data_IF_727322352261
#
_entry.id   IF_727322352261
#
_cell.length_a   1.000
_cell.length_b   1.000
_cell.length_c   1.000
_cell.angle_alpha   90.00
_cell.angle_beta   90.00
_cell.angle_gamma   90.00
#
_symmetry.space_group_name_H-M   'P 1'
#
loop_
_entity.id
_entity.type
_entity.pdbx_description
1 polymer ?
#
# COMPACT_ATOMS: atom_id res chain seq x y z
N UNK A 1 -35.38 13.82 11.65
CA UNK A 1 -33.79 13.21 11.88
C UNK A 1 -32.92 13.07 11.15
N UNK A 2 -32.36 14.55 10.27
CA UNK A 2 -32.45 14.63 8.80
C UNK A 2 -30.46 14.19 9.16
N UNK A 3 -30.08 14.07 10.24
CA UNK A 3 -28.43 13.75 9.64
C UNK A 3 -28.00 12.99 10.62
N UNK A 4 -29.02 11.88 11.23
CA UNK A 4 -28.49 10.59 11.71
C UNK A 4 -28.09 9.51 10.74
N UNK A 5 -28.17 9.22 9.33
CA UNK A 5 -27.75 8.27 8.05
C UNK A 5 -26.36 8.72 7.71
N UNK A 6 -26.30 10.17 7.49
CA UNK A 6 -24.84 11.04 7.32
C UNK A 6 -24.10 10.34 8.21
N UNK A 7 -23.95 10.43 9.71
CA UNK A 7 -23.19 10.61 10.63
C UNK A 7 -22.99 9.21 11.28
N UNK A 8 -24.19 7.85 10.98
CA UNK A 8 -23.77 6.60 11.14
C UNK A 8 -22.72 6.03 9.99
N UNK A 9 -23.34 6.48 8.68
CA UNK A 9 -22.20 6.10 7.92
C UNK A 9 -20.40 7.28 7.52
N UNK A 10 -20.07 7.49 8.65
CA UNK A 10 -19.21 8.62 8.64
C UNK A 10 -18.48 7.62 9.78
N UNK A 11 -18.97 6.93 10.93
CA UNK A 11 -18.53 6.43 11.72
C UNK A 11 -18.62 4.84 11.70
N UNK A 12 -19.75 4.46 10.78
CA UNK A 12 -19.39 2.43 10.12
C UNK A 12 -17.90 2.82 9.19
N UNK A 13 -17.83 3.79 8.49
CA UNK A 13 -16.50 4.14 7.67
C UNK A 13 -15.36 4.44 8.34
N UNK A 14 -15.03 5.09 9.29
CA UNK A 14 -14.00 5.30 10.34
C UNK A 14 -13.95 4.12 10.70
N UNK A 15 -14.65 3.03 11.50
CA UNK A 15 -14.20 1.66 12.07
C UNK A 15 -13.83 0.98 10.98
N UNK A 16 -14.51 0.71 10.08
CA UNK A 16 -13.99 0.18 8.84
C UNK A 16 -12.62 0.45 8.72
N UNK A 17 -12.03 1.66 8.59
CA UNK A 17 -10.85 1.79 7.43
C UNK A 17 -9.82 1.43 8.72
N UNK A 18 -10.24 1.83 10.15
CA UNK A 18 -9.11 1.53 11.54
C UNK A 18 -8.93 -0.08 11.37
N UNK A 19 -10.20 -0.92 11.21
CA UNK A 19 -10.10 -2.20 10.94
C UNK A 19 -9.36 -2.84 10.07
N UNK A 20 -9.54 -2.66 9.04
CA UNK A 20 -8.42 -2.52 7.82
C UNK A 20 -7.31 -2.09 7.61
N UNK A 21 -6.72 -1.13 8.72
CA UNK A 21 -5.55 -0.85 8.58
C UNK A 21 -4.74 -1.28 10.10
N UNK A 22 -5.64 -2.00 10.85
CA UNK A 22 -5.32 -2.90 11.96
C UNK A 22 -4.82 -4.05 11.53
N UNK A 23 -5.56 -5.01 10.53
CA UNK A 23 -5.69 -6.43 9.85
C UNK A 23 -4.33 -5.90 8.77
N UNK A 24 -4.09 -4.97 8.07
CA UNK A 24 -2.86 -5.23 7.26
C UNK A 24 -1.64 -4.56 7.11
N UNK A 25 -1.91 -3.79 8.63
CA UNK A 25 -0.36 -2.89 8.94
C UNK A 25 -0.19 -2.98 10.35
N UNK A 26 1.10 -3.06 10.83
CA UNK A 26 1.79 -3.39 12.31
C UNK A 26 1.74 -1.91 12.73
N UNK A 27 0.68 -2.10 14.14
CA UNK A 27 0.98 -0.68 14.29
C UNK A 27 1.85 -0.44 15.60
N UNK A 28 2.79 -1.52 15.94
CA UNK A 28 3.82 -1.20 16.75
C UNK A 28 4.71 -1.06 16.50
N UNK A 29 5.07 -1.59 15.06
CA UNK A 29 6.32 -1.53 14.08
C UNK A 29 6.34 -0.01 13.30
N UNK A 30 5.04 0.68 12.90
CA UNK A 30 5.07 1.70 12.19
C UNK A 30 5.04 2.98 12.93
N UNK A 31 5.84 3.86 12.72
CA UNK A 31 6.03 5.33 13.12
C UNK A 31 4.18 6.06 13.32
N UNK A 32 4.08 6.60 14.30
CA UNK A 32 2.51 6.90 14.43
C UNK A 32 2.35 8.27 13.17
N UNK A 33 2.67 8.78 12.96
CA UNK A 33 2.73 9.71 12.02
C UNK A 33 2.30 8.91 10.63
N UNK A 34 3.25 7.87 10.20
CA UNK A 34 2.41 7.71 9.03
C UNK A 34 1.12 6.60 9.07
N UNK A 35 0.75 5.98 10.52
CA UNK A 35 -0.28 5.64 10.86
C UNK A 35 -1.12 6.27 10.80
N UNK A 36 -1.29 7.71 11.43
CA UNK A 36 -2.57 8.38 11.20
C UNK A 36 -2.68 8.94 9.94
N UNK A 37 -1.72 9.03 9.03
CA UNK A 37 -1.84 10.07 7.26
C UNK A 37 -2.49 8.94 6.51
N UNK A 38 -1.89 7.28 6.84
CA UNK A 38 -2.81 6.67 6.01
C UNK A 38 -4.27 6.31 6.80
N UNK A 39 -4.67 6.26 7.74
CA UNK A 39 -6.28 6.14 8.29
C UNK A 39 -6.88 7.42 7.88
N UNK A 40 -6.17 8.50 7.31
CA UNK A 40 -6.97 9.88 7.26
C UNK A 40 -7.17 9.48 5.90
N UNK A 41 -6.77 9.01 4.98
CA UNK A 41 -6.06 8.94 3.86
C UNK A 41 -7.58 7.83 3.29
N UNK A 42 -7.41 6.67 3.76
CA UNK A 42 -8.06 5.49 3.55
C UNK A 42 -9.75 6.10 4.07
N UNK A 43 -9.61 6.40 5.25
CA UNK A 43 -11.48 6.96 5.71
C UNK A 43 -11.80 7.90 4.56
N UNK A 44 -10.98 8.74 4.18
CA UNK A 44 -11.62 9.69 3.27
C UNK A 44 -11.46 9.73 1.86
N UNK A 45 -11.17 8.45 1.50
CA UNK A 45 -11.31 7.63 0.30
C UNK A 45 -12.51 6.62 0.11
N UNK A 46 -12.48 6.01 1.15
CA UNK A 46 -13.97 5.27 1.77
C UNK A 46 -15.53 6.08 1.78
N UNK A 47 -14.97 7.08 2.56
CA UNK A 47 -16.40 8.26 2.71
C UNK A 47 -16.90 8.49 1.46
N UNK A 48 -16.37 8.96 0.27
CA UNK A 48 -16.49 9.51 -1.14
C UNK A 48 -17.73 8.23 -1.61
N UNK A 49 -17.10 6.76 -1.38
CA UNK A 49 -17.75 5.90 -2.28
C UNK A 49 -19.07 5.62 -1.38
N UNK A 50 -19.34 5.70 0.11
CA UNK A 50 -20.35 5.86 1.15
C UNK A 50 -21.03 6.80 0.89
N UNK A 51 -20.65 8.33 0.33
CA UNK A 51 -21.16 9.45 0.84
C UNK A 51 -21.97 9.80 -0.99
N UNK A 52 -21.64 9.15 -1.90
CA UNK A 52 -21.54 9.58 -3.10
C UNK A 52 -22.89 9.08 -3.41
N UNK A 53 -23.56 7.93 -3.19
CA UNK A 53 -24.73 7.81 -3.32
C UNK A 53 -25.77 8.36 -2.38
N UNK A 54 -25.44 9.43 -1.05
CA UNK A 54 -26.52 9.67 -0.71
C UNK A 54 -26.50 11.37 -1.59
N UNK A 55 -25.81 11.89 -1.70
CA UNK A 55 -25.72 13.11 -2.72
C UNK A 55 -26.65 13.11 -4.17
N UNK A 56 -25.89 12.16 -4.40
CA UNK A 56 -27.18 11.93 -5.99
C UNK A 56 -28.42 11.74 -5.39
N UNK A 57 -28.98 11.24 -4.53
CA UNK A 57 -30.32 11.17 -3.71
C UNK A 57 -30.83 11.90 -3.50
N UNK A 58 -30.16 12.84 -2.52
CA UNK A 58 -30.44 13.76 -2.40
C UNK A 58 -30.86 15.20 -3.53
N UNK A 59 -29.93 15.58 -4.01
CA UNK A 59 -30.52 16.25 -5.45
C UNK A 59 -31.65 15.56 -6.15
N UNK A 60 -31.70 14.29 -6.92
CA UNK A 60 -32.86 13.60 -7.18
C UNK A 60 -34.22 14.38 -6.54
N UNK A 61 -34.43 14.10 -4.93
CA UNK A 61 -35.21 14.23 -4.49
C UNK A 61 -35.93 16.12 -4.50
N UNK A 62 -35.01 16.67 -4.47
CA UNK A 62 -35.23 18.49 -4.47
C UNK A 62 -35.53 18.53 -6.47
N UNK A 63 -35.10 17.80 -7.28
CA UNK A 63 -35.76 17.79 -8.46
C UNK A 63 -37.25 17.36 -8.69
N UNK A 64 -37.73 16.61 -8.12
CA UNK A 64 -39.25 16.16 -8.00
C UNK A 64 -40.00 17.11 -7.37
N UNK A 65 -39.29 17.64 -6.31
CA UNK A 65 -40.17 18.61 -4.97
C UNK A 65 -40.53 19.41 -5.79
N UNK A 66 -40.65 20.08 -7.37
CA UNK A 66 -40.72 21.18 -7.93
C UNK A 66 -41.55 21.31 -9.06
N UNK A 67 -41.81 19.98 -9.19
CA UNK A 67 -43.10 19.57 -9.82
C UNK A 67 -44.11 18.72 -9.69
N UNK A 68 -44.67 18.57 -9.17
CA UNK A 68 -46.07 17.52 -8.75
C UNK A 68 -46.39 17.16 -7.35
N UNK A 69 -47.79 18.24 -7.34
CA UNK A 69 -48.64 18.03 -6.37
C UNK A 69 -48.30 18.44 -4.96
N UNK A 70 -49.54 18.92 -4.32
CA UNK A 70 -49.59 19.80 -2.86
C UNK A 70 -49.92 18.82 -2.15
N UNK A 71 -49.08 17.49 -1.42
CA UNK A 71 -49.41 16.71 -0.22
C UNK A 71 -48.21 17.06 0.51
N UNK A 72 -47.98 17.31 1.79
CA UNK A 72 -46.63 17.19 2.88
C UNK A 72 -45.91 16.40 2.55
N UNK A 73 -44.94 16.65 2.03
CA UNK A 73 -43.97 15.77 1.44
C UNK A 73 -43.04 15.73 2.36
N UNK A 74 -42.85 14.30 3.30
CA UNK A 74 -42.16 13.58 4.69
C UNK A 74 -40.44 14.03 3.85
N UNK A 75 -40.05 14.36 4.84
CA UNK A 75 -38.29 14.37 4.59
C UNK A 75 -37.56 12.99 4.93
N UNK A 76 -37.21 12.05 3.64
CA UNK A 76 -37.02 10.78 3.87
C UNK A 76 -35.74 11.16 5.04
N UNK A 77 -35.52 10.04 5.66
CA UNK A 77 -34.32 9.52 6.51
C UNK A 77 -33.01 10.87 5.87
N UNK A 78 -32.67 9.79 4.73
CA UNK A 78 -31.72 10.18 4.21
C UNK A 78 -31.42 11.77 3.77
N UNK A 79 -32.71 12.52 4.27
CA UNK A 79 -32.40 14.29 3.62
C UNK A 79 -31.38 14.56 4.25
N UNK A 80 -30.54 15.79 3.70
CA UNK A 80 -29.36 16.20 4.34
C UNK A 80 -29.79 17.85 4.15
N UNK A 81 -29.56 18.62 5.43
CA UNK A 81 -29.97 19.86 5.07
C UNK A 81 -29.05 20.35 3.60
N UNK A 82 -29.47 21.75 3.28
CA UNK A 82 -28.89 22.55 2.22
C UNK A 82 -27.66 23.24 3.10
N UNK A 83 -26.25 22.99 2.15
CA UNK A 83 -25.33 23.70 2.78
C UNK A 83 -24.74 22.95 3.64
N UNK A 84 -24.51 21.89 4.21
CA UNK A 84 -23.90 20.78 4.81
C UNK A 84 -22.80 20.21 3.66
N UNK A 85 -23.57 19.80 1.84
CA UNK A 85 -23.11 18.88 0.91
C UNK A 85 -21.95 19.72 0.77
N UNK A 86 -22.25 20.84 0.51
CA UNK A 86 -21.22 21.51 0.08
C UNK A 86 -20.08 21.80 0.51
N UNK A 87 -20.03 21.99 2.30
CA UNK A 87 -18.83 22.36 3.44
C UNK A 87 -18.54 21.36 3.18
N UNK A 88 -19.00 20.00 3.16
CA UNK A 88 -18.24 18.65 3.33
C UNK A 88 -17.31 18.07 2.55
N UNK A 89 -18.05 18.40 1.13
CA UNK A 89 -17.21 18.31 -0.35
C UNK A 89 -15.96 19.55 0.03
N UNK A 90 -16.18 20.24 -0.10
CA UNK A 90 -14.77 20.90 0.34
C UNK A 90 -13.62 20.81 0.86
N UNK A 91 -14.15 20.25 2.31
CA UNK A 91 -13.23 19.53 3.25
C UNK A 91 -12.56 18.33 2.53
N UNK A 92 -13.18 17.59 2.62
CA UNK A 92 -13.26 16.12 1.72
C UNK A 92 -11.99 16.65 0.71
N UNK A 93 -12.18 17.81 -0.26
CA UNK A 93 -11.67 17.85 -1.29
C UNK A 93 -10.07 18.85 -0.64
N UNK A 94 -10.48 19.77 -0.07
CA UNK A 94 -9.07 20.20 0.31
C UNK A 94 -7.89 19.75 1.26
N UNK A 95 -8.62 18.41 1.99
CA UNK A 95 -7.86 17.67 2.30
C UNK A 95 -7.13 16.62 1.49
N UNK A 96 -8.14 16.18 0.71
CA UNK A 96 -7.63 14.95 -0.07
C UNK A 96 -6.72 15.74 -0.64
N UNK A 97 -6.62 16.89 -1.46
CA UNK A 97 -5.62 17.32 -1.87
C UNK A 97 -4.29 17.67 -1.56
N UNK A 98 -4.34 18.41 -0.19
CA UNK A 98 -3.36 18.39 1.15
C UNK A 98 -2.78 16.80 1.60
N UNK A 99 -3.25 15.83 1.13
CA UNK A 99 -2.53 14.42 1.43
C UNK A 99 -2.25 14.02 0.23
N UNK A 100 -2.64 13.98 -0.76
CA UNK A 100 -1.98 13.73 -2.13
C UNK A 100 -0.89 14.48 -2.33
N UNK A 101 -0.66 15.83 -2.24
CA UNK A 101 0.65 16.08 -2.74
C UNK A 101 1.67 16.67 -1.68
N UNK A 102 1.28 16.82 -0.34
CA UNK A 102 2.55 16.95 0.48
C UNK A 102 2.55 15.97 1.65
N UNK A 103 1.37 15.53 1.95
CA UNK A 103 1.57 14.77 3.25
C UNK A 103 1.98 13.30 2.88
N UNK A 104 1.24 12.68 2.36
CA UNK A 104 1.86 11.28 1.90
C UNK A 104 2.85 11.28 1.15
N UNK A 105 3.31 11.76 0.01
CA UNK A 105 5.05 12.06 -0.60
C UNK A 105 5.88 12.50 0.15
N UNK A 106 5.78 13.36 1.18
CA UNK A 106 6.86 13.54 2.21
C UNK A 106 6.69 12.41 3.12
N UNK A 107 6.07 12.04 3.47
CA UNK A 107 6.04 10.92 4.66
C UNK A 107 6.33 9.63 3.93
N UNK A 108 6.13 9.50 2.66
CA UNK A 108 6.90 8.03 1.73
C UNK A 108 8.39 7.94 2.06
N UNK A 109 8.89 9.46 1.50
CA UNK A 109 10.25 9.72 1.44
C UNK A 109 10.91 9.73 3.14
N UNK A 110 10.37 10.41 4.00
CA UNK A 110 10.51 10.00 5.25
C UNK A 110 10.44 8.84 6.12
N UNK A 111 9.87 7.91 5.75
CA UNK A 111 9.71 6.31 5.93
C UNK A 111 10.77 5.39 5.63
N UNK A 112 11.05 5.81 4.20
CA UNK A 112 12.37 5.42 3.39
C UNK A 112 13.67 6.32 3.70
N UNK A 113 13.86 7.18 4.31
CA UNK A 113 14.96 7.64 4.99
C UNK A 113 15.65 7.23 5.45
N UNK A 114 17.13 7.13 5.45
CA UNK A 114 18.12 6.90 6.18
C UNK A 114 18.95 7.76 7.31
N UNK A 115 18.59 8.75 7.42
CA UNK A 115 18.77 9.70 8.43
C UNK A 115 18.50 8.93 10.09
N UNK A 116 19.44 8.69 11.12
CA UNK A 116 19.53 8.48 12.19
C UNK A 116 19.08 9.48 13.27
N UNK A 117 18.65 10.70 12.64
CA UNK A 117 17.92 11.62 13.57
C UNK A 117 16.75 12.17 12.63
N UNK A 118 15.72 12.28 13.88
CA UNK A 118 14.24 13.00 12.71
C UNK A 118 14.47 14.34 12.24
N UNK A 119 15.24 15.14 12.59
CA UNK A 119 15.62 16.58 11.54
C UNK A 119 16.28 15.85 10.24
N UNK A 120 17.02 14.82 10.09
CA UNK A 120 17.92 14.43 9.48
C UNK A 120 17.06 13.93 8.38
N UNK A 121 15.89 12.94 8.80
CA UNK A 121 15.12 12.55 7.92
C UNK A 121 14.45 13.39 7.55
N UNK A 122 13.74 14.29 8.11
CA UNK A 122 12.89 15.69 7.82
C UNK A 122 13.11 16.22 6.47
N UNK A 123 15.04 16.28 6.68
CA UNK A 123 15.40 17.39 5.36
C UNK A 123 15.78 16.70 5.00
N UNK A 124 16.36 15.06 4.49
CA UNK A 124 16.23 14.20 3.59
C UNK A 124 14.62 14.07 3.05
N UNK A 125 13.40 14.24 3.65
CA UNK A 125 12.34 13.81 2.65
C UNK A 125 12.10 15.26 2.30
N UNK A 126 12.28 16.36 2.64
CA UNK A 126 12.03 17.53 1.88
C UNK A 126 13.09 17.90 0.76
N UNK A 127 14.15 17.28 1.03
CA UNK A 127 15.43 17.68 -0.42
C UNK A 127 14.38 16.45 -1.40
N UNK A 128 14.38 14.94 -1.14
CA UNK A 128 13.88 14.34 -2.35
C UNK A 128 12.42 14.96 -2.90
N UNK A 129 11.71 15.53 -2.27
CA UNK A 129 10.20 15.60 -2.61
C UNK A 129 10.01 17.17 -3.45
N UNK A 130 11.53 18.14 -2.77
CA UNK A 130 12.05 19.12 -3.59
C UNK A 130 12.49 19.24 -5.14
N UNK A 131 13.20 17.92 -5.17
CA UNK A 131 13.42 17.42 -6.31
C UNK A 131 12.65 17.35 -7.62
N UNK A 132 12.00 16.26 -6.67
CA UNK A 132 11.03 16.09 -7.48
C UNK A 132 9.75 16.92 -8.66
N UNK A 133 9.24 17.89 -7.08
CA UNK A 133 8.07 19.02 -7.56
C UNK A 133 9.43 19.97 -8.17
N UNK A 134 10.54 20.29 -8.18
CA UNK A 134 11.16 21.00 -8.68
C UNK A 134 11.69 21.09 -10.06
N UNK A 135 11.04 19.46 -10.47
CA UNK A 135 11.53 19.10 -11.92
C UNK A 135 10.06 19.61 -12.69
N UNK A 136 8.76 19.25 -11.72
CA UNK A 136 7.31 19.43 -12.06
C UNK A 136 7.45 20.56 -12.61
N UNK A 137 7.93 21.77 -11.49
CA UNK A 137 7.80 23.46 -11.86
C UNK A 137 8.67 24.07 -13.16
N UNK A 138 9.95 23.23 -13.37
CA UNK A 138 10.58 23.95 -14.12
C UNK A 138 10.10 23.43 -15.36
N UNK A 139 9.63 22.37 -15.97
CA UNK A 139 8.36 22.15 -17.01
C UNK A 139 7.43 22.69 -16.94
N UNK A 140 6.62 22.91 -16.02
CA UNK A 140 5.39 23.88 -15.98
C UNK A 140 5.84 25.43 -16.42
N UNK A 141 6.76 25.70 -15.57
CA UNK A 141 7.29 26.89 -15.84
C UNK A 141 7.62 27.13 -17.73
N UNK A 142 8.12 26.55 -17.99
CA UNK A 142 8.53 26.47 -19.54
C UNK A 142 7.28 26.99 -20.24
N UNK A 143 6.65 25.87 -20.26
CA UNK A 143 5.16 25.77 -20.65
C UNK A 143 4.40 27.24 -20.48
N UNK A 144 4.35 27.62 -19.43
CA UNK A 144 3.75 28.74 -19.07
C UNK A 144 4.49 30.05 -19.73
N UNK A 145 5.75 30.02 -19.71
CA UNK A 145 6.69 31.11 -19.98
C UNK A 145 6.21 31.12 -21.77
N UNK A 146 5.87 29.75 -22.84
CA UNK A 146 5.73 29.89 -23.86
C UNK A 146 4.53 30.01 -24.11
N UNK A 147 3.92 29.95 -23.47
CA UNK A 147 2.23 30.51 -23.43
C UNK A 147 2.15 32.33 -23.59
N UNK A 148 2.79 32.62 -22.37
CA UNK A 148 2.60 34.01 -21.96
C UNK A 148 3.69 35.14 -22.82
N UNK A 149 4.37 34.71 -23.69
CA UNK A 149 4.85 35.14 -25.08
C UNK A 149 4.19 35.55 -26.09
N UNK A 150 3.44 34.76 -26.50
CA UNK A 150 1.92 34.40 -27.26
C UNK A 150 1.35 35.81 -27.37
N UNK A 151 1.64 36.52 -28.38
CA UNK A 151 0.82 38.19 -28.16
C UNK A 151 -0.88 37.80 -27.90
N UNK A 152 -1.86 37.02 -28.74
CA UNK A 152 -2.70 36.69 -28.47
C UNK A 152 -3.39 36.08 -26.77
N UNK A 153 -2.63 35.96 -26.05
CA UNK A 153 -3.14 35.40 -24.75
C UNK A 153 -2.61 35.85 -23.64
N UNK A 154 -3.93 36.48 -22.96
CA UNK A 154 -3.49 36.90 -21.61
C UNK A 154 -3.49 36.33 -20.42
N UNK A 155 -2.46 36.01 -19.91
CA UNK A 155 -2.59 35.27 -18.65
C UNK A 155 -2.90 36.16 -17.04
N UNK A 156 -4.11 35.59 -16.76
CA UNK A 156 -4.31 36.24 -15.37
C UNK A 156 -4.29 35.37 -14.52
N UNK A 157 -3.79 35.70 -13.01
CA UNK A 157 -4.11 34.76 -12.14
C UNK A 157 -5.38 33.58 -11.87
N UNK A 158 -6.60 34.66 -12.20
CA UNK A 158 -7.51 33.31 -12.13
C UNK A 158 -7.62 32.55 -13.51
N UNK A 159 -6.79 32.54 -14.43
CA UNK A 159 -6.78 31.23 -15.66
C UNK A 159 -5.90 30.51 -15.32
N UNK A 160 -4.80 31.07 -13.91
CA UNK A 160 -3.86 30.46 -14.16
C UNK A 160 -3.98 29.32 -12.93
N UNK A 161 -4.68 29.94 -11.96
CA UNK A 161 -5.62 29.12 -10.83
C UNK A 161 -6.63 28.25 -11.53
N UNK A 162 -7.49 28.59 -12.99
CA UNK A 162 -8.29 27.35 -13.61
C UNK A 162 -7.33 26.37 -13.80
N UNK A 163 -6.23 26.99 -14.92
CA UNK A 163 -5.20 25.35 -15.55
C UNK A 163 -4.79 24.62 -14.65
N UNK A 164 -4.07 25.34 -13.22
CA UNK A 164 -4.00 24.00 -11.83
C UNK A 164 -4.98 23.20 -11.62
N UNK A 165 -6.21 23.82 -11.39
CA UNK A 165 -7.11 22.89 -10.91
C UNK A 165 -7.72 21.84 -12.15
N UNK A 166 -7.57 22.01 -13.28
CA UNK A 166 -8.25 21.51 -14.60
C UNK A 166 -6.98 20.42 -14.56
N UNK A 167 -5.67 21.06 -14.62
CA UNK A 167 -4.47 19.95 -14.80
C UNK A 167 -4.02 18.79 -13.63
N UNK A 168 -4.66 19.02 -12.66
CA UNK A 168 -4.93 18.53 -11.44
C UNK A 168 -6.09 17.53 -11.52
N UNK A 169 -7.23 17.55 -12.25
CA UNK A 169 -7.96 17.23 -12.54
C UNK A 169 -7.92 16.21 -13.52
N UNK A 170 -7.38 16.47 -14.79
CA UNK A 170 -7.00 15.79 -15.61
C UNK A 170 -5.51 14.48 -15.41
N UNK A 171 -4.82 14.80 -14.49
CA UNK A 171 -4.19 13.69 -14.04
C UNK A 171 -5.10 12.68 -12.85
N UNK A 172 -6.02 12.57 -12.65
CA UNK A 172 -6.75 11.79 -11.76
C UNK A 172 -7.09 11.13 -12.74
N UNK A 173 -8.01 11.67 -13.92
CA UNK A 173 -9.12 11.28 -14.50
C UNK A 173 -8.05 10.28 -15.72
N UNK A 174 -7.01 10.75 -16.04
CA UNK A 174 -5.92 9.56 -16.71
C UNK A 174 -5.32 8.80 -16.00
N UNK A 175 -5.46 8.69 -14.44
CA UNK A 175 -4.97 7.49 -13.90
C UNK A 175 -6.63 6.66 -13.92
N UNK A 176 -7.77 7.24 -13.38
CA UNK A 176 -8.91 6.79 -13.59
C UNK A 176 -8.91 5.80 -14.85
N UNK A 177 -8.69 6.30 -16.33
CA UNK A 177 -9.00 5.54 -17.52
C UNK A 177 -8.02 4.52 -17.46
N UNK A 178 -6.73 4.58 -17.10
CA UNK A 178 -5.24 3.44 -16.80
C UNK A 178 -5.89 2.70 -16.15
N UNK A 179 -6.14 2.41 -14.80
CA UNK A 179 -6.71 2.11 -13.97
C UNK A 179 -8.44 0.97 -14.28
N UNK A 180 -8.85 1.87 -14.66
CA UNK A 180 -10.28 1.48 -14.91
C UNK A 180 -10.09 0.13 -15.88
N UNK A 181 -10.02 -0.21 -16.68
CA UNK A 181 -9.80 -1.22 -17.81
C UNK A 181 -8.99 -2.26 -16.85
N UNK A 182 -8.40 -2.22 -16.08
CA UNK A 182 -7.68 -3.41 -15.16
C UNK A 182 -9.25 -3.35 -14.32
N UNK A 183 -9.65 -2.66 -13.46
CA UNK A 183 -10.90 -2.94 -12.83
C UNK A 183 -12.23 -3.62 -13.61
N UNK A 184 -12.59 -3.19 -14.27
CA UNK A 184 -13.85 -3.73 -15.01
C UNK A 184 -13.45 -5.11 -15.96
N UNK A 185 -12.17 -4.94 -16.07
CA UNK A 185 -12.10 -6.09 -16.99
C UNK A 185 -11.22 -7.25 -16.27
N UNK A 186 -10.20 -7.17 -15.79
CA UNK A 186 -9.55 -8.54 -15.31
C UNK A 186 -9.92 -8.44 -13.94
N UNK A 187 -10.42 -7.77 -13.15
CA UNK A 187 -11.28 -8.78 -11.78
C UNK A 187 -12.14 -9.39 -11.95
N UNK A 188 -13.64 -8.96 -13.08
CA UNK A 188 -14.33 -10.07 -12.99
C UNK A 188 -13.93 -11.05 -13.88
N UNK A 189 -13.08 -11.11 -14.67
CA UNK A 189 -12.18 -12.24 -15.60
C UNK A 189 -11.36 -13.29 -14.34
N UNK A 190 -10.89 -12.27 -13.51
CA UNK A 190 -10.06 -13.25 -12.84
C UNK A 190 -10.71 -14.25 -11.77
N UNK A 191 -11.96 -13.52 -11.43
CA UNK A 191 -12.95 -14.42 -10.27
C UNK A 191 -13.63 -15.33 -11.38
N UNK A 192 -14.07 -15.25 -12.76
CA UNK A 192 -14.36 -16.11 -13.59
C UNK A 192 -13.17 -17.10 -13.45
N UNK A 193 -12.21 -16.96 -14.07
CA UNK A 193 -11.14 -18.03 -14.01
C UNK A 193 -10.47 -18.55 -12.46
N UNK A 194 -10.86 -18.10 -12.03
CA UNK A 194 -10.70 -18.58 -10.36
C UNK A 194 -11.17 -20.00 -9.90
N UNK A 195 -12.60 -19.85 -11.07
CA UNK A 195 -13.70 -21.04 -10.53
C UNK A 195 -12.83 -22.35 -11.08
N UNK A 196 -12.04 -22.09 -12.77
CA UNK A 196 -11.17 -23.28 -13.13
C UNK A 196 -10.08 -23.75 -12.95
N UNK A 197 -10.02 -24.70 -12.20
CA UNK A 197 -8.88 -24.97 -10.82
C UNK A 197 -7.86 -25.58 -12.24
N UNK A 198 -7.94 -25.99 -12.97
CA UNK A 198 -6.58 -26.71 -14.36
C UNK A 198 -6.22 -25.14 -14.71
N UNK A 199 -6.53 -24.37 -15.15
CA UNK A 199 -6.31 -22.83 -15.31
C UNK A 199 -5.57 -22.06 -14.49
N UNK A 200 -6.17 -22.09 -13.24
CA UNK A 200 -5.49 -21.76 -12.13
C UNK A 200 -4.07 -22.28 -11.32
N UNK A 201 -4.19 -23.37 -11.55
CA UNK A 201 -2.99 -23.97 -11.19
C UNK A 201 -1.64 -23.78 -12.01
N UNK A 202 -2.35 -23.68 -13.49
CA UNK A 202 -0.93 -23.90 -14.41
C UNK A 202 -0.33 -21.90 -13.89
N UNK A 203 -1.69 -21.45 -14.41
CA UNK A 203 -1.08 -19.69 -13.80
C UNK A 203 -0.29 -19.36 -12.37
N UNK A 204 -0.81 -20.49 -11.60
CA UNK A 204 0.21 -20.33 -10.01
C UNK A 204 1.14 -20.55 -10.34
N UNK A 205 1.66 -22.18 -10.89
CA UNK A 205 3.26 -22.27 -11.33
C UNK A 205 3.72 -21.12 -11.87
N UNK A 206 3.56 -20.65 -13.08
CA UNK A 206 3.74 -19.61 -13.72
C UNK A 206 4.45 -18.59 -12.70
N UNK A 207 3.24 -18.10 -12.07
CA UNK A 207 3.51 -17.17 -10.85
C UNK A 207 4.55 -16.97 -10.04
N UNK A 208 4.74 -18.60 -9.82
CA UNK A 208 5.62 -19.44 -8.50
C UNK A 208 7.33 -19.01 -9.05
N UNK A 209 7.43 -19.40 -10.54
CA UNK A 209 8.37 -19.71 -10.98
C UNK A 209 8.98 -17.96 -11.10
N UNK A 210 8.61 -17.41 -11.67
CA UNK A 210 8.57 -15.79 -11.79
C UNK A 210 9.22 -14.96 -10.21
N UNK A 211 7.91 -15.42 -9.08
CA UNK A 211 8.15 -14.93 -7.82
C UNK A 211 9.72 -15.54 -7.45
N UNK A 212 9.77 -16.95 -7.42
CA UNK A 212 11.19 -17.52 -6.72
C UNK A 212 12.78 -16.68 -7.79
N UNK A 213 12.86 -16.23 -8.52
CA UNK A 213 13.51 -15.41 -9.64
C UNK A 213 13.43 -13.81 -8.16
N UNK A 214 12.47 -13.25 -8.53
CA UNK A 214 12.40 -12.09 -7.39
C UNK A 214 12.96 -12.19 -6.14
N UNK A 215 12.78 -13.68 -5.50
CA UNK A 215 13.11 -13.76 -4.29
C UNK A 215 14.38 -14.46 -4.13
N UNK A 216 15.06 -14.39 -5.10
CA UNK A 216 16.81 -15.11 -5.41
C UNK A 216 17.27 -13.73 -5.27
N UNK A 217 17.09 -12.75 -6.19
CA UNK A 217 17.38 -11.42 -6.38
C UNK A 217 17.36 -10.66 -5.19
N UNK A 218 16.54 -10.69 -4.49
CA UNK A 218 15.96 -10.25 -2.93
C UNK A 218 17.06 -10.70 -2.00
N UNK A 219 17.36 -11.91 -2.15
CA UNK A 219 18.31 -13.10 -0.94
C UNK A 219 19.41 -12.37 -1.37
N UNK A 220 19.67 -12.56 -2.36
CA UNK A 220 21.54 -11.83 -2.83
C UNK A 220 21.44 -10.48 -2.45
N UNK A 221 20.66 -9.25 -3.21
CA UNK A 221 20.84 -8.24 -2.42
C UNK A 221 20.88 -8.28 -1.10
N UNK A 222 20.15 -8.71 -0.23
CA UNK A 222 20.49 -8.71 0.94
C UNK A 222 21.57 -9.29 1.79
N UNK A 223 22.51 -9.73 1.12
CA UNK A 223 24.07 -10.61 1.18
C UNK A 223 24.54 -9.52 1.11
N UNK A 224 25.00 -9.13 -0.05
CA UNK A 224 25.52 -7.98 -0.79
C UNK A 224 25.65 -6.90 0.60
N UNK A 225 24.64 -6.08 0.59
CA UNK A 225 24.35 -5.13 2.08
C UNK A 225 24.63 -5.51 3.46
N UNK A 226 24.51 -6.94 3.60
CA UNK A 226 25.06 -7.18 4.78
C UNK A 226 26.51 -7.46 4.85
N UNK A 227 27.03 -8.04 3.54
CA UNK A 227 28.57 -8.08 3.51
C UNK A 227 29.58 -6.60 3.56
N UNK A 228 29.04 -5.45 3.05
CA UNK A 228 28.91 -3.85 3.51
C UNK A 228 28.81 -3.47 4.84
N UNK A 229 28.00 -3.84 5.33
CA UNK A 229 27.52 -3.60 7.02
C UNK A 229 28.32 -4.22 7.85
N UNK A 230 29.00 -5.43 7.39
CA UNK A 230 29.84 -6.10 7.91
C UNK A 230 31.34 -5.71 7.64
N UNK A 231 31.85 -5.16 6.74
CA UNK A 231 32.68 -4.71 6.51
C UNK A 231 33.49 -2.88 7.40
N UNK A 232 31.85 -2.28 7.04
CA UNK A 232 31.98 -0.57 7.82
C UNK A 232 32.24 -1.12 9.56
N UNK A 233 31.28 -2.49 10.21
CA UNK A 233 31.42 -2.82 11.52
C UNK A 233 32.51 -2.92 11.72
N UNK A 234 33.25 -3.67 11.33
CA UNK A 234 35.17 -3.94 11.59
C UNK A 234 35.94 -2.55 11.79
N UNK A 235 35.81 -1.87 10.59
CA UNK A 235 35.99 -0.65 10.20
C UNK A 235 36.37 0.21 11.03
N UNK A 236 35.33 0.40 11.60
CA UNK A 236 34.93 0.93 12.80
C UNK A 236 34.86 0.71 14.43
N UNK A 237 36.12 1.40 15.21
CA UNK A 237 36.32 0.77 16.69
C UNK A 237 35.12 0.85 17.25
N UNK A 238 34.83 0.29 18.51
CA UNK A 238 34.13 0.16 19.29
C UNK A 238 33.73 1.73 20.20
N UNK A 239 34.82 2.34 20.50
CA UNK A 239 35.02 4.07 21.29
C UNK A 239 35.38 5.27 19.99
N UNK A 240 34.33 4.69 18.53
CA UNK A 240 34.81 5.87 17.52
C UNK A 240 33.11 6.35 17.73
N UNK A 241 33.00 7.84 17.74
CA UNK A 241 31.77 8.67 18.00
C UNK A 241 30.68 8.11 16.79
N UNK A 242 30.96 7.06 15.52
CA UNK A 242 30.23 6.99 14.35
C UNK A 242 29.61 5.49 14.76
N UNK A 243 30.10 4.82 15.96
CA UNK A 243 29.92 3.63 16.03
C UNK A 243 28.33 3.41 16.91
N UNK A 244 27.60 4.21 17.55
CA UNK A 244 26.00 4.51 17.37
C UNK A 244 25.36 4.30 16.36
N UNK A 245 26.47 4.98 15.28
CA UNK A 245 25.28 5.04 13.66
C UNK A 245 25.63 3.55 13.23
N UNK A 246 26.76 3.02 13.32
CA UNK A 246 26.92 1.33 12.82
C UNK A 246 25.87 0.63 13.59
N UNK A 247 25.46 0.39 15.18
CA UNK A 247 24.87 -0.13 16.17
C UNK A 247 23.40 0.16 15.75
N UNK A 248 22.91 1.43 14.93
CA UNK A 248 21.68 1.77 14.58
C UNK A 248 21.38 0.81 13.25
N UNK A 249 21.95 0.60 12.77
CA UNK A 249 21.75 0.11 11.26
C UNK A 249 21.97 -1.39 12.01
N UNK A 250 23.07 -1.75 12.61
CA UNK A 250 23.12 -3.65 13.25
C UNK A 250 21.54 -4.00 13.66
N UNK A 251 20.86 -3.26 14.14
CA UNK A 251 19.20 -3.22 14.76
C UNK A 251 18.33 -3.61 13.85
N UNK A 252 18.78 -3.11 12.21
CA UNK A 252 18.13 -3.25 11.40
C UNK A 252 17.67 -4.50 10.43
N UNK A 253 19.20 -5.38 10.47
CA UNK A 253 19.56 -6.20 10.00
C UNK A 253 18.63 -7.71 10.98
N UNK A 254 18.38 -8.55 9.87
CA UNK A 254 17.69 -9.54 10.40
C UNK A 254 18.64 -10.16 11.77
N UNK A 255 17.95 -11.16 12.23
CA UNK A 255 18.81 -11.78 13.88
C UNK A 255 19.84 -12.99 13.28
N UNK A 256 19.80 -13.39 12.09
CA UNK A 256 20.84 -13.99 11.45
C UNK A 256 21.77 -13.80 11.18
N UNK A 257 21.80 -12.30 10.87
CA UNK A 257 23.19 -11.57 10.55
C UNK A 257 23.79 -10.76 12.04
N UNK A 258 23.08 -10.69 12.80
CA UNK A 258 22.68 -9.81 14.42
C UNK A 258 24.18 -11.00 14.63
N UNK A 259 23.56 -12.76 15.09
CA UNK A 259 24.38 -13.19 16.00
C UNK A 259 25.93 -13.20 14.91
N UNK A 260 25.92 -13.82 13.43
CA UNK A 260 26.80 -14.03 13.13
C UNK A 260 28.34 -12.83 12.96
N UNK A 261 27.65 -11.21 12.86
CA UNK A 261 28.55 -10.38 13.17
C UNK A 261 28.60 -10.08 14.58
N UNK A 262 27.85 -10.76 15.52
CA UNK A 262 28.46 -10.59 17.47
C UNK A 262 29.50 -10.95 17.40
N UNK A 263 29.82 -12.34 16.80
CA UNK A 263 30.15 -13.66 17.33
C UNK A 263 31.87 -13.42 17.10
N UNK A 264 32.38 -12.18 15.59
CA UNK A 264 33.27 -12.57 15.08
C UNK A 264 34.02 -10.92 15.91
N UNK A 265 33.21 -10.53 16.58
CA UNK A 265 33.98 -9.35 17.00
C UNK A 265 34.75 -9.20 18.42
N UNK A 266 34.70 -10.63 18.59
CA UNK A 266 35.61 -10.83 20.18
C UNK A 266 37.03 -11.37 20.19
N UNK A 267 37.61 -11.36 18.93
CA UNK A 267 38.35 -11.97 18.24
C UNK A 267 39.66 -10.74 17.48
N UNK A 268 39.61 -9.43 17.46
CA UNK A 268 40.67 -8.63 17.11
C UNK A 268 41.48 -8.35 18.40
N UNK A 269 42.41 -8.61 17.93
CA UNK A 269 43.85 -7.66 18.41
C UNK A 269 44.54 -6.79 17.92
N UNK A 270 44.74 -5.64 18.83
CA UNK A 270 45.13 -4.77 18.17
C UNK A 270 46.42 -4.51 17.00
N UNK A 271 46.38 -4.69 15.70
CA UNK A 271 47.25 -5.20 14.78
C UNK A 271 46.86 -3.29 14.05
N UNK A 272 48.08 -2.91 14.11
CA UNK A 272 48.29 -1.72 13.40
C UNK A 272 47.75 -0.71 12.86
N UNK A 273 47.88 0.65 13.05
CA UNK A 273 47.15 2.01 12.53
C UNK A 273 47.16 1.93 11.01
N UNK A 274 47.07 0.89 10.28
CA UNK A 274 46.21 1.10 9.16
C UNK A 274 45.42 2.61 8.92
N UNK A 275 45.96 3.42 8.07
CA UNK A 275 45.27 4.96 8.07
C UNK A 275 44.12 4.35 7.63
N UNK A 276 42.43 3.92 8.30
CA UNK A 276 41.11 3.75 8.12
C UNK A 276 40.42 5.05 7.59
N UNK A 277 40.26 4.81 6.54
CA UNK A 277 39.36 6.24 5.83
C UNK A 277 38.33 5.68 6.07
N UNK A 278 37.49 6.45 7.05
CA UNK A 278 36.53 6.11 7.97
C UNK A 278 35.15 6.82 7.23
N UNK A 279 34.11 6.34 6.94
CA UNK A 279 33.05 6.10 6.18
C UNK A 279 32.76 7.63 6.81
N UNK A 280 32.25 9.06 5.76
CA UNK A 280 31.31 9.72 6.33
C UNK A 280 30.01 9.48 7.03
N UNK A 281 29.41 10.48 8.09
CA UNK A 281 27.91 10.23 8.08
C UNK A 281 27.36 10.19 6.69
N UNK A 282 27.46 10.69 5.66
CA UNK A 282 26.13 10.85 4.78
C UNK A 282 26.63 9.18 3.90
N UNK A 283 27.38 8.47 4.36
CA UNK A 283 27.54 7.23 3.78
C UNK A 283 27.32 6.51 4.61
N UNK A 284 27.38 6.39 5.69
CA UNK A 284 26.55 5.61 6.84
C UNK A 284 24.82 5.85 6.59
N UNK A 285 24.52 6.91 6.58
CA UNK A 285 23.14 7.17 6.32
C UNK A 285 22.59 6.61 4.97
N UNK A 286 22.92 6.33 3.56
CA UNK A 286 23.44 5.48 2.30
C UNK A 286 23.06 4.39 2.92
N UNK A 287 23.90 3.88 3.61
CA UNK A 287 23.90 2.17 4.11
C UNK A 287 22.71 1.90 4.94
N UNK A 288 22.61 2.71 5.76
CA UNK A 288 21.79 2.61 7.09
C UNK A 288 19.96 2.65 5.83
N UNK A 289 20.14 3.20 4.39
CA UNK A 289 18.88 3.91 3.53
C UNK A 289 19.03 2.12 2.99
N UNK A 290 20.33 1.54 2.43
CA UNK A 290 20.14 0.50 1.32
C UNK A 290 19.39 -1.11 2.31
N UNK A 291 20.12 -0.60 3.95
CA UNK A 291 19.67 -2.16 4.68
C UNK A 291 18.10 -1.96 4.69
N UNK A 292 17.27 -0.79 5.18
CA UNK A 292 15.96 -0.58 5.58
C UNK A 292 15.22 -1.47 4.03
N UNK A 293 16.08 -0.44 2.87
CA UNK A 293 15.58 -1.70 1.13
C UNK A 293 15.78 -2.55 0.99
N UNK A 294 16.59 -3.43 1.53
CA UNK A 294 17.45 -4.76 1.53
C UNK A 294 16.01 -5.75 2.17
N UNK A 295 16.19 -5.37 3.66
CA UNK A 295 15.36 -6.28 4.65
C UNK A 295 14.09 -6.06 4.64
N UNK A 296 13.45 -4.86 4.10
CA UNK A 296 12.04 -4.66 3.15
C UNK A 296 11.32 -5.87 2.40
N UNK A 297 12.64 -5.75 1.18
CA UNK A 297 12.13 -6.94 -0.15
C UNK A 297 12.12 -7.94 0.09
N UNK A 298 13.29 -8.16 0.76
CA UNK A 298 13.51 -9.84 1.43
C UNK A 298 12.64 -10.15 2.14
N UNK A 299 11.81 -9.46 3.17
CA UNK A 299 10.55 -10.27 3.95
C UNK A 299 9.61 -10.18 3.11
N UNK A 300 9.24 -9.32 2.58
CA UNK A 300 8.11 -8.93 1.41
C UNK A 300 7.78 -10.31 0.20
N UNK A 301 9.14 -10.08 -0.15
CA UNK A 301 9.34 -11.43 -1.20
C UNK A 301 9.16 -12.71 -0.61
N UNK A 302 9.86 -13.16 0.57
CA UNK A 302 9.86 -14.15 1.36
C UNK A 302 8.39 -14.56 1.95
N UNK A 303 7.44 -13.71 2.28
CA UNK A 303 6.57 -13.69 2.67
C UNK A 303 5.59 -14.27 1.17
N UNK A 304 5.57 -13.34 0.54
CA UNK A 304 4.74 -13.77 -0.49
C UNK A 304 4.58 -14.97 -1.68
N UNK A 305 6.10 -15.38 -1.41
CA UNK A 305 6.58 -16.73 -1.99
C UNK A 305 5.94 -17.69 -1.00
N UNK A 306 5.92 -17.11 0.30
CA UNK A 306 5.19 -18.64 1.44
C UNK A 306 3.72 -19.31 0.88
N UNK A 307 3.29 -17.96 0.79
CA UNK A 307 1.34 -17.73 0.32
C UNK A 307 1.07 -18.40 -1.15
N UNK A 308 1.88 -17.92 -1.90
CA UNK A 308 2.19 -18.48 -3.15
C UNK A 308 2.22 -20.15 -3.38
N UNK A 309 3.11 -20.20 -2.51
CA UNK A 309 3.88 -21.82 -2.39
C UNK A 309 2.51 -22.83 -1.57
N UNK A 310 1.72 -22.15 -0.86
CA UNK A 310 0.94 -23.02 0.10
C UNK A 310 -0.45 -22.94 -0.92
N UNK A 311 -0.85 -21.42 -1.87
CA UNK A 311 -1.57 -21.92 -2.71
C UNK A 311 -1.78 -22.77 -3.42
N UNK A 312 0.02 -22.91 -4.20
CA UNK A 312 -0.10 -24.04 -5.11
C UNK A 312 -0.08 -24.90 -4.71
N UNK A 313 0.49 -25.75 -3.53
CA UNK A 313 -0.06 -26.88 -2.79
C UNK A 313 -1.10 -27.44 -2.71
N UNK A 314 -2.03 -26.35 -2.76
CA UNK A 314 -3.57 -26.62 -2.50
C UNK A 314 -4.32 -26.99 -3.46
N UNK A 315 -4.08 -26.10 -4.57
CA UNK A 315 -4.33 -26.72 -5.64
C UNK A 315 -4.04 -27.54 -6.24
N UNK A 316 -2.68 -28.28 -6.47
CA UNK A 316 -2.10 -29.97 -6.77
C UNK A 316 -3.34 -30.70 -6.19
N UNK A 317 -3.12 -30.39 -4.35
CA UNK A 317 -4.21 -31.55 -3.63
C UNK A 317 -5.70 -31.44 -4.10
N UNK A 318 -6.16 -30.29 -4.20
CA UNK A 318 -7.78 -30.16 -5.13
C UNK A 318 -7.71 -31.10 -6.71
N UNK A 319 -6.61 -30.78 -7.30
CA UNK A 319 -6.24 -31.40 -8.69
C UNK A 319 -6.01 -33.21 -8.46
N UNK A 320 -5.43 -33.27 -7.46
CA UNK A 320 -4.98 -35.01 -7.12
C UNK A 320 -6.41 -35.86 -6.58
N UNK A 321 -7.30 -34.93 -5.54
CA UNK A 321 -7.99 -35.54 -5.45
C UNK A 321 -9.28 -35.60 -5.91
N UNK A 322 -9.59 -34.56 -7.39
CA UNK A 322 -11.13 -34.62 -8.50
C UNK A 322 -10.73 -36.14 -8.96
N UNK A 323 -9.40 -36.56 -9.21
CA UNK A 323 -9.25 -38.04 -9.59
C UNK A 323 -8.97 -38.93 -8.93
N UNK A 324 -9.36 -38.78 -7.40
CA UNK A 324 -9.25 -40.39 -6.44
C UNK A 324 -10.47 -40.65 -6.17
N UNK A 325 -10.47 -42.07 -5.93
CA UNK A 325 -12.06 -42.66 -5.58
C UNK A 325 -12.52 -42.79 -4.26
N UNK A 326 -11.14 -42.62 -3.79
CA UNK A 326 -11.66 -42.56 -1.93
C UNK A 326 -12.25 -41.33 -1.15
N UNK A 327 -12.93 -40.39 -2.29
CA UNK A 327 -13.73 -39.92 -1.40
C UNK A 327 -13.84 -39.11 -0.47
N UNK A 328 -12.37 -39.04 0.03
CA UNK A 328 -11.49 -38.24 1.25
C UNK A 328 -10.23 -37.17 0.67
N UNK A 329 -10.70 -35.98 1.34
CA UNK A 329 -9.74 -35.00 0.93
C UNK A 329 -8.59 -35.56 1.42
N UNK A 330 -7.77 -35.93 0.73
CA UNK A 330 -6.28 -35.56 1.15
C UNK A 330 -4.93 -34.64 0.88
N UNK A 331 -4.43 -34.14 2.13
CA UNK A 331 -3.39 -33.11 1.72
C UNK A 331 -2.15 -33.69 1.50
N UNK A 332 -1.14 -33.17 0.69
CA UNK A 332 0.09 -33.62 0.75
C UNK A 332 1.03 -33.27 1.81
N UNK A 333 0.53 -31.96 2.18
CA UNK A 333 1.30 -31.90 3.94
C UNK A 333 0.06 -31.67 4.92
N UNK A 334 0.96 -32.29 6.45
CA UNK A 334 -0.41 -31.85 7.05
C UNK A 334 -0.33 -30.14 7.71
N UNK A 335 -1.78 -29.84 7.70
CA UNK A 335 -2.10 -28.57 7.81
C UNK A 335 -1.19 -28.11 9.03
N UNK A 336 -0.72 -27.00 9.09
CA UNK A 336 0.35 -26.65 10.12
C UNK A 336 -0.39 -25.55 11.18
N UNK A 337 -1.87 -25.86 11.20
CA UNK A 337 -2.88 -25.37 12.28
C UNK A 337 -4.02 -26.60 12.57
N UNK A 338 -3.92 -26.65 14.06
CA UNK A 338 -5.16 -27.44 14.43
C UNK A 338 -6.13 -27.14 13.93
N UNK A 339 -7.33 -28.04 13.69
CA UNK A 339 -8.75 -27.47 12.77
C UNK A 339 -9.71 -27.00 14.33
N UNK A 340 -9.63 -25.77 14.81
CA UNK A 340 -10.41 -25.52 15.69
C UNK A 340 -11.71 -26.27 15.80
N UNK A 341 -12.44 -26.40 16.34
CA UNK A 341 -13.79 -26.77 16.77
C UNK A 341 -14.82 -26.49 15.86
N UNK A 342 -15.02 -25.29 15.48
CA UNK A 342 -15.66 -24.46 14.68
C UNK A 342 -15.44 -25.14 13.36
N UNK A 343 -14.10 -25.21 12.27
CA UNK A 343 -13.91 -25.99 11.71
C UNK A 343 -14.16 -27.29 11.35
N UNK A 344 -14.20 -28.24 12.83
CA UNK A 344 -14.54 -29.49 12.18
C UNK A 344 -16.13 -29.73 12.32
N UNK A 345 -17.09 -28.85 12.64
CA UNK A 345 -18.44 -29.01 12.80
C UNK A 345 -18.56 -28.71 11.73
N UNK A 346 -18.27 -27.44 10.82
CA UNK A 346 -18.78 -26.81 9.51
C UNK A 346 -18.43 -27.52 8.04
N UNK A 347 -16.98 -27.87 8.55
CA UNK A 347 -16.04 -28.66 7.18
C UNK A 347 -15.93 -30.32 7.17
N UNK A 348 -16.44 -31.34 7.00
CA UNK A 348 -16.61 -32.78 6.66
C UNK A 348 -15.62 -32.98 5.71
N UNK A 349 -14.58 -33.41 6.06
CA UNK A 349 -13.87 -33.79 4.83
C UNK A 349 -14.10 -34.86 3.95
N UNK A 350 -15.41 -34.82 3.51
CA UNK A 350 -16.03 -36.13 2.64
C UNK A 350 -16.05 -34.76 1.42
N UNK A 351 -15.56 -35.42 0.32
CA UNK A 351 -15.56 -35.32 -0.92
C UNK A 351 -17.00 -34.90 -1.55
N UNK A 352 -18.38 -34.59 -1.33
CA UNK A 352 -19.42 -35.13 -2.33
C UNK A 352 -18.95 -34.66 -3.81
N UNK A 353 -19.79 -36.17 -4.71
CA UNK A 353 -19.12 -35.50 -6.22
C UNK A 353 -20.14 -34.49 -6.77
N UNK A 354 -19.29 -33.73 -7.68
CA UNK A 354 -20.01 -33.07 -8.48
C UNK A 354 -20.79 -34.14 -9.75
N UNK A 355 -22.01 -34.25 -8.83
CA UNK A 355 -23.02 -34.71 -10.27
C UNK A 355 -23.89 -33.28 -10.37
N UNK A 356 -23.83 -32.63 -11.48
CA UNK A 356 -24.76 -31.73 -11.87
C UNK A 356 -24.27 -30.50 -12.18
N UNK A 357 -23.81 -31.08 -13.48
CA UNK A 357 -23.66 -30.06 -14.68
C UNK A 357 -25.34 -30.12 -15.24
N UNK A 358 -25.91 -29.18 -14.71
CA UNK A 358 -27.17 -28.54 -15.41
C UNK A 358 -27.19 -27.42 -15.10
N UNK A 359 -27.58 -26.78 -17.07
CA UNK A 359 -27.61 -25.32 -17.37
C UNK A 359 -29.15 -24.95 -15.99
N UNK A 360 -29.01 -23.87 -15.90
CA UNK A 360 -29.47 -22.96 -15.13
C UNK A 360 -28.61 -21.51 -14.66
N UNK A 361 -29.28 -20.70 -14.49
CA UNK A 361 -30.24 -19.45 -15.45
C UNK A 361 -29.80 -18.11 -15.90
N UNK A 362 -29.98 -17.71 -17.43
CA UNK A 362 -30.67 -16.70 -17.78
C UNK A 362 -31.12 -15.93 -16.30
N UNK A 363 -30.90 -14.84 -16.02
CA UNK A 363 -31.53 -13.40 -16.09
C UNK A 363 -30.68 -12.27 -16.23
#
# INVERSE_FOLDING_TARGET
MSGAALGIEIVVVFFLALFLLHRYGDFKKQQRMVLFGTLLAWYLCFLIVFILPLDVSTVGSHSKMQRVVPTPCYKPWSYIPDGIMPVFWRVVYWTSQCLTWLLLPFMQSYARSGGFSITGKIKTALIENAIYYGTYLLIFGSLLIYVAVHPEWHLTWYELQTIGITAANTWGLFLLVLLLGYGLVEIPRSYWNASRHGHLLIKTYFKASKLMTEKADAEENLEDVMEEVRKISESIKYNHPLRKYVDTILRKCPVEYQEKMGRNMDDYEDFDDKQNTYPSEKSLAKLHKQVIYAVQRHNRTRVQWQMLLQQAIHLEDVAKNETSLTHQFVHSFPSAEPDGWFTRYIYTPTAVPSKYDYNIFYL
#
